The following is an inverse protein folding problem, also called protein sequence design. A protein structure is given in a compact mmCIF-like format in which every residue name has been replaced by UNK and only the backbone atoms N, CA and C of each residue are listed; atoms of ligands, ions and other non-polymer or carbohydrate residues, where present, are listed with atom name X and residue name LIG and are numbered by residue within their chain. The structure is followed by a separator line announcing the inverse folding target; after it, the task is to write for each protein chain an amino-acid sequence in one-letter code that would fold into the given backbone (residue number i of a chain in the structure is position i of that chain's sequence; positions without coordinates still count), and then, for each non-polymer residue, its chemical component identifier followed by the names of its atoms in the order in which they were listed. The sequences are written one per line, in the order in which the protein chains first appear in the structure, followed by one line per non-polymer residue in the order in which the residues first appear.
data_IF_999614522433
#
_entry.id   IF_999614522433
#
_cell.length_a   1.000
_cell.length_b   1.000
_cell.length_c   1.000
_cell.angle_alpha   90.00
_cell.angle_beta   90.00
_cell.angle_gamma   90.00
#
_symmetry.space_group_name_H-M   'P 1'
#
loop_
_entity.id
_entity.type
_entity.pdbx_description
1 polymer ?
#
# COMPACT_ATOMS: atom_id res chain seq x y z
N UNK A 1 -29.90 -14.31 1.55
CA UNK A 1 -28.55 -15.06 1.31
C UNK A 1 -28.01 -13.56 -0.15
N UNK A 2 -28.40 -12.76 -0.37
CA UNK A 2 -27.63 -11.61 -1.70
C UNK A 2 -27.01 -10.49 -0.29
N UNK A 3 -27.57 -10.08 0.33
CA UNK A 3 -26.58 -9.32 1.61
C UNK A 3 -25.08 -9.96 1.39
N UNK A 4 -24.81 -11.07 2.18
CA UNK A 4 -23.28 -11.86 2.12
C UNK A 4 -22.87 -11.56 1.21
N UNK A 5 -23.00 -12.05 -0.16
CA UNK A 5 -22.01 -11.83 -1.33
C UNK A 5 -22.08 -10.63 -2.17
N UNK A 6 -23.12 -9.56 -1.62
CA UNK A 6 -23.03 -8.12 -1.88
C UNK A 6 -21.55 -7.50 -0.92
N UNK A 7 -22.04 -7.53 0.48
CA UNK A 7 -20.75 -7.10 1.23
C UNK A 7 -19.58 -8.08 1.03
N UNK A 8 -19.66 -9.17 0.76
CA UNK A 8 -18.23 -9.97 0.14
C UNK A 8 -17.34 -9.54 -1.38
N UNK A 9 -18.18 -8.68 -1.83
CA UNK A 9 -18.08 -8.45 -3.22
C UNK A 9 -16.94 -6.67 -2.61
N UNK A 10 -17.84 -6.28 -1.36
CA UNK A 10 -17.49 -4.73 -1.43
C UNK A 10 -16.06 -5.05 -0.63
N UNK A 11 -15.97 -5.67 0.19
CA UNK A 11 -15.06 -6.10 0.91
C UNK A 11 -13.47 -6.72 -0.06
N UNK A 12 -14.10 -7.29 -0.97
CA UNK A 12 -12.94 -7.67 -2.28
C UNK A 12 -12.21 -6.08 -2.89
N UNK A 13 -13.30 -5.50 -3.14
CA UNK A 13 -12.75 -4.17 -4.17
C UNK A 13 -12.30 -3.59 -3.02
N UNK A 14 -12.94 -3.19 -2.08
CA UNK A 14 -12.16 -2.42 -0.93
C UNK A 14 -10.14 -2.78 -0.57
N UNK A 15 -10.36 -4.15 -0.56
CA UNK A 15 -8.83 -4.58 -0.50
C UNK A 15 -7.93 -4.85 -1.79
N UNK A 16 -8.86 -5.11 -3.01
CA UNK A 16 -8.24 -4.48 -3.98
C UNK A 16 -7.73 -3.10 -4.11
N UNK A 17 -8.47 -2.08 -3.71
CA UNK A 17 -8.31 -0.80 -3.21
C UNK A 17 -6.83 -0.82 -2.74
N UNK A 18 -6.68 -1.02 -1.74
CA UNK A 18 -5.62 -0.81 -0.53
C UNK A 18 -4.07 -1.53 -1.62
N UNK A 19 -4.84 -2.48 -1.91
CA UNK A 19 -3.67 -3.55 -2.49
C UNK A 19 -2.99 -2.24 -3.84
N UNK A 20 -3.74 -1.73 -4.81
CA UNK A 20 -3.22 -0.90 -5.85
C UNK A 20 -2.78 -0.03 -5.96
N UNK A 21 -2.86 0.90 -4.26
CA UNK A 21 -2.82 2.24 -3.70
C UNK A 21 -1.14 1.98 -2.88
N UNK A 22 -1.17 0.56 -2.68
CA UNK A 22 0.06 0.19 -1.59
C UNK A 22 1.43 0.72 -2.43
N UNK A 23 1.81 0.49 -3.72
CA UNK A 23 3.34 1.55 -3.77
C UNK A 23 3.21 2.86 -3.51
N UNK A 24 2.29 3.78 -4.09
CA UNK A 24 2.48 5.02 -4.21
C UNK A 24 2.43 5.60 -2.88
N UNK A 25 1.83 4.79 -1.94
CA UNK A 25 1.62 4.96 -1.07
C UNK A 25 2.73 4.93 -0.12
N UNK A 26 3.76 3.61 -0.42
CA UNK A 26 4.59 3.50 0.29
C UNK A 26 5.86 4.13 -0.63
N UNK A 27 5.56 4.17 -1.76
CA UNK A 27 7.14 5.48 -2.02
C UNK A 27 7.19 6.98 -1.48
N UNK A 28 5.76 7.47 -1.54
CA UNK A 28 5.50 8.58 -0.56
C UNK A 28 6.13 8.43 0.82
N UNK A 29 5.58 7.50 1.44
CA UNK A 29 6.20 7.61 3.24
C UNK A 29 7.46 6.89 3.35
N UNK A 30 8.04 6.52 2.55
CA UNK A 30 9.73 5.91 2.35
C UNK A 30 10.35 7.35 2.05
N UNK A 31 10.07 8.05 1.12
CA UNK A 31 10.75 9.03 0.83
C UNK A 31 10.36 10.37 1.96
N UNK A 32 9.49 10.68 2.49
CA UNK A 32 9.25 11.13 3.41
C UNK A 32 10.25 11.06 4.57
N UNK A 33 9.95 9.72 5.16
CA UNK A 33 11.04 9.17 6.05
C UNK A 33 12.38 9.21 6.21
N UNK A 34 12.78 8.80 4.69
CA UNK A 34 14.16 9.20 4.52
C UNK A 34 14.99 10.32 4.38
N UNK A 35 13.35 11.16 4.21
CA UNK A 35 14.36 12.76 4.18
C UNK A 35 14.48 13.06 2.70
N UNK A 36 13.56 12.67 1.72
CA UNK A 36 14.02 13.19 0.45
C UNK A 36 12.85 13.03 -0.63
N UNK A 37 12.06 13.85 -0.15
CA UNK A 37 10.55 13.80 -0.24
C UNK A 37 10.52 14.45 -1.79
N UNK A 38 11.54 15.65 -1.98
CA UNK A 38 11.78 16.39 -3.20
C UNK A 38 12.51 15.53 -3.64
N UNK A 39 12.68 14.72 -3.97
CA UNK A 39 14.03 13.69 -4.82
C UNK A 39 15.49 13.89 -3.61
N UNK A 40 16.17 12.73 -4.65
CA UNK A 40 17.72 12.54 -4.03
C UNK A 40 18.37 14.08 -4.67
N UNK A 41 18.28 14.29 -5.53
CA UNK A 41 19.19 16.14 -5.54
C UNK A 41 19.02 17.22 -4.92
N UNK A 42 17.90 16.89 -4.13
CA UNK A 42 17.40 18.27 -2.98
C UNK A 42 18.17 18.07 -1.91
N UNK A 43 18.96 18.45 -0.87
CA UNK A 43 18.82 18.66 0.47
C UNK A 43 17.97 19.71 0.90
N UNK A 44 17.06 19.17 1.53
CA UNK A 44 15.74 19.30 2.64
C UNK A 44 16.59 20.34 3.69
N UNK A 45 17.99 20.20 3.96
CA UNK A 45 18.30 20.70 5.46
C UNK A 45 17.52 20.89 6.25
N UNK A 46 17.10 22.36 7.08
CA UNK A 46 15.85 22.24 8.16
C UNK A 46 14.66 22.01 7.62
N UNK A 47 14.42 21.74 6.57
CA UNK A 47 13.02 20.97 6.24
C UNK A 47 12.94 19.61 6.56
N UNK A 48 14.08 18.64 6.63
CA UNK A 48 14.39 17.16 6.73
C UNK A 48 13.52 17.15 7.99
N UNK A 49 13.87 17.25 8.97
CA UNK A 49 12.53 17.06 10.38
C UNK A 49 11.83 16.98 10.20
N UNK A 50 10.80 17.89 9.37
CA UNK A 50 9.41 18.23 9.32
C UNK A 50 9.03 17.42 8.24
N UNK A 51 9.59 17.00 7.29
CA UNK A 51 9.39 15.71 5.98
C UNK A 51 9.42 14.62 6.98
N UNK A 52 10.54 14.30 7.43
CA UNK A 52 10.39 13.02 8.78
C UNK A 52 8.99 12.75 9.85
N UNK A 53 8.67 13.92 10.20
CA UNK A 53 7.72 13.86 11.13
C UNK A 53 6.66 13.17 10.40
N UNK A 54 6.54 14.15 8.90
CA UNK A 54 5.17 13.93 8.16
C UNK A 54 5.56 12.65 7.80
N UNK A 55 6.38 11.89 7.58
CA UNK A 55 6.21 10.55 6.64
C UNK A 55 5.56 9.63 7.63
N UNK A 56 6.47 9.61 9.34
CA UNK A 56 5.64 8.90 10.62
C UNK A 56 4.59 9.25 10.53
N UNK A 57 3.78 10.00 10.68
CA UNK A 57 2.29 10.50 10.79
C UNK A 57 1.54 9.75 9.48
N UNK A 58 2.01 9.73 8.66
CA UNK A 58 1.51 9.03 6.81
C UNK A 58 1.82 7.82 7.39
N UNK A 59 2.60 7.20 7.52
CA UNK A 59 2.95 6.01 8.34
C UNK A 59 1.78 5.00 8.93
N UNK A 60 1.96 5.98 10.42
CA UNK A 60 0.54 5.49 11.28
C UNK A 60 -1.12 5.84 10.07
N UNK A 61 -1.20 6.93 9.97
CA UNK A 61 -2.49 6.99 8.89
C UNK A 61 -2.76 5.41 7.99
N UNK A 62 -1.85 5.14 6.94
CA UNK A 62 -1.97 4.42 6.24
C UNK A 62 -1.84 2.88 6.83
N UNK A 63 -1.39 2.34 8.58
CA UNK A 63 -1.70 1.38 9.08
C UNK A 63 -2.74 1.10 9.92
N UNK A 64 -3.12 2.55 10.47
CA UNK A 64 -4.74 2.74 11.06
C UNK A 64 -5.46 2.15 9.60
N UNK A 65 -5.60 2.69 8.69
CA UNK A 65 -6.59 2.41 7.68
C UNK A 65 -6.29 0.79 7.03
N UNK A 66 -5.34 0.87 6.93
CA UNK A 66 -5.08 -0.68 5.60
C UNK A 66 -4.87 -1.96 6.97
N UNK A 67 -4.10 -1.82 7.69
CA UNK A 67 -4.25 -3.32 8.65
C UNK A 67 -5.87 -3.56 9.24
N UNK A 68 -6.27 -2.84 10.27
CA UNK A 68 -7.44 -3.24 10.30
C UNK A 68 -8.61 -3.82 8.97
N UNK A 69 -8.79 -3.06 8.33
CA UNK A 69 -9.39 -3.27 7.07
C UNK A 69 -9.09 -4.88 6.62
N UNK A 70 -7.47 -4.89 5.86
CA UNK A 70 -7.46 -5.95 5.44
C UNK A 70 -7.19 -7.15 6.09
N UNK A 71 -7.34 -7.05 7.56
CA UNK A 71 -7.34 -8.27 9.01
C UNK A 71 -9.16 -8.62 8.95
N UNK A 72 -9.50 -7.83 8.72
CA UNK A 72 -11.12 -7.79 8.57
C UNK A 72 -11.77 -8.45 7.65
N UNK A 73 -11.26 -8.22 6.70
CA UNK A 73 -11.34 -9.12 5.12
C UNK A 73 -10.69 -10.54 5.08
N UNK A 74 -9.39 -10.58 5.10
CA UNK A 74 -8.74 -12.02 5.48
C UNK A 74 -9.47 -12.88 6.50
N UNK A 75 -9.91 -12.22 7.89
CA UNK A 75 -10.50 -13.57 8.54
C UNK A 75 -11.68 -13.68 8.10
N UNK A 76 -12.70 -12.90 7.46
CA UNK A 76 -13.70 -12.84 7.13
C UNK A 76 -14.03 -14.23 5.86
N UNK A 77 -12.78 -13.91 4.59
CA UNK A 77 -12.46 -14.86 3.66
C UNK A 77 -12.21 -16.41 3.99
N UNK A 78 -11.03 -16.43 5.38
CA UNK A 78 -10.58 -17.45 6.11
C UNK A 78 -11.98 -18.47 6.08
N UNK A 79 -13.23 -17.67 7.51
CA UNK A 79 -14.42 -18.94 7.49
C UNK A 79 -14.76 -19.72 6.09
N UNK A 80 -14.30 -18.80 5.03
CA UNK A 80 -15.07 -19.52 3.80
C UNK A 80 -14.21 -20.35 3.36
N UNK A 81 -12.74 -20.57 3.50
CA UNK A 81 -11.70 -22.11 3.48
C UNK A 81 -10.50 -21.47 2.81
N UNK A 82 -9.53 -21.92 2.94
CA UNK A 82 -7.99 -21.59 2.92
C UNK A 82 -7.81 -21.50 1.39
N UNK A 83 -8.74 -21.92 0.74
CA UNK A 83 -8.41 -21.49 -0.71
C UNK A 83 -8.41 -20.16 -1.28
N UNK A 84 -9.81 -19.78 -1.01
CA UNK A 84 -10.08 -18.34 -0.83
C UNK A 84 -9.19 -17.14 -0.44
N UNK A 85 -8.47 -17.44 0.62
CA UNK A 85 -7.56 -16.89 1.32
C UNK A 85 -6.27 -16.56 0.18
N UNK A 86 -5.70 -17.79 -0.23
CA UNK A 86 -4.70 -17.96 -1.65
C UNK A 86 -4.95 -17.13 -2.23
N UNK A 87 -6.48 -17.19 -2.86
CA UNK A 87 -6.72 -16.38 -4.04
C UNK A 87 -6.83 -14.50 -3.78
N UNK A 88 -7.27 -14.21 -2.25
CA UNK A 88 -7.12 -12.79 -1.92
C UNK A 88 -5.77 -12.64 -2.12
N UNK A 89 -4.72 -12.81 -1.42
CA UNK A 89 -3.24 -12.89 -1.05
C UNK A 89 -2.59 -12.73 -2.15
N UNK A 90 -2.67 -13.91 -2.98
CA UNK A 90 -2.46 -14.00 -4.59
C UNK A 90 -2.61 -12.70 -5.71
N UNK A 91 -3.92 -12.21 -5.37
CA UNK A 91 -4.53 -10.92 -6.16
C UNK A 91 -3.79 -9.83 -5.93
N UNK A 92 -3.53 -9.83 -4.52
CA UNK A 92 -3.45 -8.57 -4.14
C UNK A 92 -1.67 -8.33 -4.01
N UNK A 93 -1.28 -9.61 -4.14
CA UNK A 93 0.24 -9.73 -5.07
C UNK A 93 0.59 -8.74 -6.44
N UNK A 94 -0.31 -9.46 -7.08
CA UNK A 94 -0.31 -8.91 -8.30
C UNK A 94 -0.51 -7.62 -8.81
N UNK A 95 -1.64 -7.75 -7.65
CA UNK A 95 -2.31 -6.12 -7.76
C UNK A 95 -1.31 -4.68 -7.54
N UNK A 96 -0.22 -5.24 -6.43
CA UNK A 96 0.69 -4.70 -6.12
C UNK A 96 1.35 -4.29 -7.08
N UNK A 97 1.54 -5.43 -8.11
CA UNK A 97 3.05 -5.42 -8.84
C UNK A 97 2.55 -4.82 -10.21
N UNK A 98 1.51 -4.57 -10.64
CA UNK A 98 0.67 -4.05 -11.14
C UNK A 98 0.49 -2.43 -11.05
N UNK A 99 0.46 -2.26 -10.06
CA UNK A 99 0.74 -0.74 -9.09
C UNK A 99 2.18 0.20 -9.82
N UNK A 100 2.99 -1.26 -9.11
CA UNK A 100 4.32 -0.64 -9.39
C UNK A 100 4.74 -0.80 -11.22
N UNK A 101 4.38 -1.46 -12.02
CA UNK A 101 4.56 -1.31 -13.35
C UNK A 101 3.70 0.21 -14.19
N UNK A 102 2.78 0.28 -13.26
CA UNK A 102 2.03 1.38 -13.99
C UNK A 102 2.99 2.64 -13.89
N UNK A 103 4.00 3.10 -12.24
CA UNK A 103 4.40 3.90 -12.07
C UNK A 103 5.90 3.94 -13.22
N UNK A 104 5.89 2.99 -14.17
CA UNK A 104 7.47 2.66 -14.90
C UNK A 104 8.12 1.77 -15.07
N UNK A 105 7.33 0.75 -14.21
CA UNK A 105 8.00 -0.37 -13.82
C UNK A 105 9.50 -0.73 -12.90
N UNK A 106 9.35 -1.86 -12.04
CA UNK A 106 10.19 -2.26 -11.23
C UNK A 106 11.75 -1.43 -11.21
N UNK A 107 12.20 -0.98 -12.24
CA UNK A 107 13.66 -0.21 -12.45
C UNK A 107 13.47 1.44 -12.19
N UNK A 108 12.45 1.96 -12.72
CA UNK A 108 11.94 3.12 -12.49
C UNK A 108 11.12 3.46 -10.71
N UNK A 109 10.81 2.68 -10.86
CA UNK A 109 10.28 2.73 -9.10
C UNK A 109 11.92 2.48 -8.36
N UNK A 110 12.48 1.81 -8.45
CA UNK A 110 13.77 1.49 -7.78
C UNK A 110 14.71 2.55 -7.72
N UNK A 111 14.87 3.25 -8.58
CA UNK A 111 15.35 4.33 -8.75
C UNK A 111 14.64 5.51 -8.32
N UNK A 112 13.54 5.50 -8.23
CA UNK A 112 12.42 6.58 -7.75
C UNK A 112 12.97 6.65 -6.12
N UNK A 113 12.65 5.83 -5.81
CA UNK A 113 12.66 5.53 -4.49
C UNK A 113 13.29 4.83 -3.24
N UNK A 114 14.76 3.95 -3.62
CA UNK A 114 15.54 3.36 -3.15
C UNK A 114 17.10 4.24 -3.79
N UNK A 115 16.71 4.95 -4.72
CA UNK A 115 18.03 5.02 -5.68
C UNK A 115 19.37 4.40 -6.17
N UNK A 116 18.55 3.02 -6.31
CA UNK A 116 19.31 1.86 -6.96
C UNK A 116 19.12 1.56 -7.87
#
# INVERSE_FOLDING_TARGET
MMKGKIIYCLNFLWASFIAFSFPMCFGWIFLDITGHSKGYSYDLGAEKDVSIMLGCIELLIWLVLSLPSNIYVFLKTKKKGKLYLFVLIALYMILAVIGIYLIGGWSAYSEAIFNI
#
